data_IF_792556135422
#
_entry.id   IF_792556135422
#
_cell.length_a   1.000
_cell.length_b   1.000
_cell.length_c   1.000
_cell.angle_alpha   90.00
_cell.angle_beta   90.00
_cell.angle_gamma   90.00
#
_symmetry.space_group_name_H-M   'P 1'
#
loop_
_entity.id
_entity.type
_entity.pdbx_description
1 polymer ?
#
# COMPACT_ATOMS: atom_id res chain seq x y z
N UNK A 1 -2.26 5.42 2.06
CA UNK A 1 -2.10 4.69 0.55
C UNK A 1 -1.35 3.44 0.43
N UNK A 2 -1.30 1.91 -0.05
CA UNK A 2 -0.37 1.35 0.44
C UNK A 2 0.16 1.27 -1.10
N UNK A 3 1.87 1.05 -1.15
CA UNK A 3 2.29 0.70 -1.96
C UNK A 3 2.21 -0.62 -3.15
N UNK A 4 3.09 -0.87 -4.10
CA UNK A 4 2.92 -2.38 -4.74
C UNK A 4 4.26 -3.14 -3.78
N UNK A 5 4.13 -4.54 -4.74
CA UNK A 5 5.44 -5.24 -4.72
C UNK A 5 7.00 -4.68 -4.64
N UNK A 6 8.43 -4.93 -4.16
CA UNK A 6 9.41 -4.02 -3.99
C UNK A 6 9.56 -2.55 -3.99
N UNK A 7 8.46 -2.38 -3.07
CA UNK A 7 8.12 -0.98 -3.07
C UNK A 7 9.00 -0.18 -1.13
N UNK A 8 9.60 0.79 -1.18
CA UNK A 8 9.12 1.60 -0.02
C UNK A 8 8.37 2.79 -0.11
N UNK A 9 8.04 3.63 1.13
CA UNK A 9 7.48 4.59 1.28
C UNK A 9 7.82 5.73 0.72
N UNK A 10 9.17 6.15 0.36
CA UNK A 10 9.77 7.26 -0.15
C UNK A 10 9.65 7.06 -1.37
N UNK A 11 9.85 5.73 -2.38
CA UNK A 11 9.68 5.24 -3.77
C UNK A 11 8.59 5.53 -4.15
N UNK A 12 7.70 5.26 -3.65
CA UNK A 12 6.13 5.09 -4.01
C UNK A 12 5.45 6.80 -3.43
N UNK A 13 5.74 7.30 -2.96
CA UNK A 13 5.61 8.96 -2.47
C UNK A 13 6.06 9.70 -3.89
N UNK A 14 7.03 9.49 -4.16
CA UNK A 14 8.26 9.89 -5.07
C UNK A 14 7.15 9.97 -6.69
N UNK A 15 7.03 8.37 -6.68
CA UNK A 15 5.82 7.81 -7.89
C UNK A 15 4.61 9.18 -7.90
N UNK A 16 3.77 8.65 -6.60
CA UNK A 16 2.25 9.70 -6.48
C UNK A 16 2.36 10.79 -6.13
N UNK A 17 3.42 11.67 -6.11
CA UNK A 17 4.09 12.72 -6.26
C UNK A 17 2.48 13.90 -6.73
N UNK A 18 2.29 13.62 -7.84
CA UNK A 18 1.01 14.69 -8.78
C UNK A 18 -0.44 14.13 -8.00
N UNK A 19 -0.37 12.81 -8.09
CA UNK A 19 -1.43 12.84 -7.34
C UNK A 19 -1.98 13.12 -5.81
N UNK A 20 -0.51 12.93 -4.91
CA UNK A 20 -0.53 13.65 -3.82
C UNK A 20 -0.96 14.99 -3.97
N UNK A 21 -0.26 16.30 -4.68
CA UNK A 21 -0.43 17.11 -4.89
C UNK A 21 -2.01 17.72 -5.16
N UNK A 22 -2.65 16.64 -5.79
CA UNK A 22 -4.54 16.88 -6.34
C UNK A 22 -5.09 16.47 -4.92
N UNK A 23 -4.78 15.63 -4.15
CA UNK A 23 -5.40 14.90 -2.95
C UNK A 23 -5.37 16.27 -1.90
N UNK A 24 -4.24 16.85 -1.64
CA UNK A 24 -4.19 17.47 -0.79
C UNK A 24 -4.42 19.05 -1.12
N UNK A 25 -4.62 19.73 -2.72
CA UNK A 25 -5.57 20.67 -2.82
C UNK A 25 -6.77 20.12 -2.98
N UNK A 26 -7.55 19.17 -2.45
CA UNK A 26 -8.51 19.06 -2.51
C UNK A 26 -9.42 19.11 -0.85
N UNK A 27 -7.85 19.24 0.28
CA UNK A 27 -8.33 19.06 1.56
C UNK A 27 -8.16 17.86 1.86
N UNK A 28 -7.52 16.47 1.66
CA UNK A 28 -7.11 15.61 2.07
C UNK A 28 -5.48 14.85 3.01
N UNK A 29 -5.83 14.99 3.83
CA UNK A 29 -4.53 14.32 4.60
C UNK A 29 -3.98 13.38 3.78
N UNK A 30 -2.99 13.32 3.44
CA UNK A 30 -2.28 11.79 2.89
C UNK A 30 -1.36 10.96 3.87
N UNK A 31 -1.42 9.89 3.94
CA UNK A 31 -0.97 8.90 4.69
C UNK A 31 -0.19 8.01 4.00
N UNK A 32 0.96 7.46 3.84
CA UNK A 32 1.72 6.72 3.22
C UNK A 32 2.08 5.58 4.03
N UNK A 33 1.65 4.22 3.93
CA UNK A 33 1.75 3.22 4.91
C UNK A 33 2.86 2.26 4.59
N UNK A 34 4.07 1.84 4.91
CA UNK A 34 5.46 0.99 5.14
C UNK A 34 5.08 -0.06 5.16
N UNK A 35 4.89 -1.28 4.30
CA UNK A 35 4.56 -2.77 4.63
C UNK A 35 5.02 -3.55 5.11
N UNK A 36 4.84 -4.10 6.48
CA UNK A 36 5.59 -4.46 7.23
C UNK A 36 7.06 -6.15 6.73
N UNK A 37 6.83 -6.44 5.65
CA UNK A 37 7.78 -8.01 5.58
C UNK A 37 8.84 -7.23 4.34
N UNK A 38 10.15 -6.88 4.93
CA UNK A 38 11.61 -6.56 4.35
C UNK A 38 11.75 -7.56 3.30
N UNK A 39 12.04 -7.01 2.43
CA UNK A 39 12.38 -7.97 1.21
C UNK A 39 14.36 -8.30 1.16
N UNK A 40 14.41 -8.84 0.57
CA UNK A 40 15.73 -9.20 0.86
C UNK A 40 16.99 -8.34 -0.34
N UNK A 41 17.79 -7.65 -0.06
CA UNK A 41 18.41 -6.86 -1.30
C UNK A 41 18.87 -7.62 -2.31
N UNK A 42 18.35 -7.24 -3.65
CA UNK A 42 18.40 -7.98 -5.03
C UNK A 42 20.00 -8.25 -4.45
N UNK A 43 20.31 -9.36 -4.64
CA UNK A 43 22.31 -9.79 -5.04
C UNK A 43 22.16 -8.88 -6.79
N UNK A 44 23.22 -8.50 -6.73
CA UNK A 44 23.52 -7.88 -8.05
C UNK A 44 24.80 -8.54 -8.15
N UNK A 45 24.45 -9.59 -9.66
CA UNK A 45 24.84 -10.30 -9.45
C UNK A 45 26.56 -9.97 -10.48
N UNK A 46 27.25 -10.12 -10.41
CA UNK A 46 28.58 -9.98 -10.69
C UNK A 46 28.98 -8.86 -11.87
N UNK A 47 27.48 -9.41 -12.65
CA UNK A 47 27.63 -9.29 -14.25
C UNK A 47 27.23 -7.76 -14.09
N UNK A 48 26.04 -7.31 -13.36
CA UNK A 48 25.49 -5.92 -13.71
C UNK A 48 26.07 -5.45 -13.01
N UNK A 49 27.46 -5.41 -12.11
CA UNK A 49 29.10 -4.72 -11.63
C UNK A 49 29.12 -4.29 -12.56
N UNK A 50 29.73 -5.09 -13.92
CA UNK A 50 31.00 -4.82 -14.86
C UNK A 50 30.15 -3.61 -16.09
N UNK A 51 29.25 -4.07 -16.40
CA UNK A 51 28.49 -3.18 -17.28
C UNK A 51 28.24 -1.77 -16.70
N UNK A 52 28.14 -1.33 -15.14
CA UNK A 52 28.24 -0.52 -14.83
C UNK A 52 29.43 1.14 -14.57
N UNK A 53 30.08 0.11 -15.11
CA UNK A 53 31.66 0.29 -14.73
C UNK A 53 32.11 0.43 -16.11
N UNK A 54 32.21 0.28 -17.10
CA UNK A 54 32.02 0.50 -18.88
C UNK A 54 31.33 2.13 -19.44
N UNK A 55 30.75 2.14 -18.78
CA UNK A 55 29.29 3.09 -19.02
C UNK A 55 29.91 4.23 -18.75
N UNK A 56 30.09 4.12 -17.48
CA UNK A 56 30.93 5.84 -16.90
C UNK A 56 32.24 5.80 -17.55
N UNK A 57 33.23 4.92 -18.34
CA UNK A 57 33.84 5.52 -18.75
C UNK A 57 34.58 6.68 -19.76
N UNK A 58 33.07 6.64 -20.22
CA UNK A 58 33.25 7.54 -21.42
C UNK A 58 32.58 8.97 -21.61
N UNK A 59 33.20 9.60 -20.90
CA UNK A 59 32.60 10.95 -20.26
C UNK A 59 33.40 11.52 -19.87
N UNK A 60 34.75 11.68 -20.71
CA UNK A 60 35.61 12.69 -20.42
C UNK A 60 36.50 13.49 -21.50
N UNK A 61 36.15 14.57 -22.34
CA UNK A 61 36.68 15.48 -22.71
C UNK A 61 36.02 17.34 -22.67
N UNK A 62 36.79 18.09 -22.37
CA UNK A 62 36.78 19.63 -22.52
C UNK A 62 35.59 20.05 -21.54
N UNK A 63 35.67 20.29 -20.66
CA UNK A 63 35.53 21.67 -20.14
C UNK A 63 36.31 22.49 -18.98
N UNK A 64 37.13 23.42 -19.05
CA UNK A 64 38.65 24.16 -18.56
C UNK A 64 37.62 25.37 -17.72
N UNK A 65 37.54 25.59 -16.45
CA UNK A 65 37.72 26.87 -15.34
C UNK A 65 36.75 27.03 -14.79
N UNK A 66 37.04 27.28 -13.37
CA UNK A 66 36.20 27.99 -12.61
C UNK A 66 34.97 27.35 -11.69
N UNK A 67 35.43 26.71 -10.52
CA UNK A 67 35.75 27.02 -8.77
C UNK A 67 33.95 27.66 -8.66
N UNK A 68 33.65 26.29 -8.15
CA UNK A 68 32.96 26.46 -6.43
C UNK A 68 32.24 24.93 -6.26
N UNK A 69 33.39 24.11 -5.38
CA UNK A 69 33.42 22.58 -4.41
C UNK A 69 32.15 22.43 -3.92
N UNK A 70 31.02 22.41 -4.05
CA UNK A 70 29.63 22.02 -3.67
C UNK A 70 29.91 20.29 -3.84
N UNK A 71 30.68 19.56 -2.75
CA UNK A 71 31.08 18.19 -2.93
C UNK A 71 29.18 17.43 -2.79
N UNK A 72 28.30 16.94 -3.66
CA UNK A 72 27.09 16.81 -3.61
C UNK A 72 27.47 15.50 -3.64
N UNK A 73 28.21 14.48 -2.45
CA UNK A 73 28.26 13.06 -1.91
C UNK A 73 26.63 12.40 -2.73
N UNK A 74 26.71 11.79 -3.76
CA UNK A 74 25.61 11.13 -4.15
C UNK A 74 24.69 10.08 -3.11
N UNK A 75 23.09 10.75 -2.83
CA UNK A 75 22.17 10.38 -1.83
C UNK A 75 21.53 8.83 -2.37
N UNK A 76 22.27 8.05 -2.79
CA UNK A 76 21.86 6.49 -3.38
C UNK A 76 21.40 5.93 -2.13
N UNK A 77 21.92 6.26 -0.78
CA UNK A 77 21.57 5.05 0.31
C UNK A 77 19.94 5.07 0.92
N UNK A 78 19.12 5.80 -0.53
CA UNK A 78 17.50 5.81 -0.03
C UNK A 78 16.94 4.60 -0.66
N UNK A 79 17.53 3.85 -1.82
CA UNK A 79 17.24 2.43 -2.07
C UNK A 79 17.16 1.11 -1.30
N UNK A 80 18.29 1.41 -0.14
CA UNK A 80 18.47 0.20 0.82
C UNK A 80 17.70 -0.53 1.23
N UNK A 81 16.24 -0.62 1.05
CA UNK A 81 15.30 -1.62 0.92
C UNK A 81 14.37 -1.92 0.34
N UNK A 82 13.57 -2.55 0.19
CA UNK A 82 12.33 -2.73 -0.32
C UNK A 82 11.35 -3.87 0.44
N UNK A 83 10.14 -3.42 0.38
CA UNK A 83 9.29 -4.44 0.76
C UNK A 83 7.94 -4.57 0.14
N UNK A 84 7.32 -5.90 0.48
CA UNK A 84 6.13 -6.16 0.60
C UNK A 84 5.10 -6.39 1.65
N UNK A 85 4.11 -6.75 0.89
CA UNK A 85 2.48 -6.83 1.92
C UNK A 85 2.57 -8.14 2.47
N UNK A 86 2.94 -9.22 1.64
CA UNK A 86 2.81 -10.50 1.59
C UNK A 86 3.53 -10.77 0.56
N UNK A 87 4.42 -12.38 0.42
CA UNK A 87 5.08 -13.13 0.06
C UNK A 87 4.04 -14.61 -0.52
N UNK A 88 4.76 -14.15 -2.11
CA UNK A 88 4.31 -15.60 -2.11
C UNK A 88 5.00 -16.78 -2.42
N UNK A 89 4.37 -17.73 -1.93
CA UNK A 89 4.40 -19.33 -1.59
C UNK A 89 4.76 -20.12 -2.36
N UNK A 90 6.41 -19.97 -2.47
CA UNK A 90 7.36 -21.05 -3.36
C UNK A 90 7.06 -22.17 -3.22
N UNK A 91 6.24 -22.73 -1.98
CA UNK A 91 6.23 -24.07 -1.81
C UNK A 91 5.39 -25.07 -3.21
N UNK A 92 4.98 -24.20 -3.69
CA UNK A 92 4.88 -25.26 -5.01
C UNK A 92 5.93 -25.26 -6.08
N UNK A 93 7.07 -25.98 -6.04
CA UNK A 93 7.91 -26.55 -7.06
C UNK A 93 7.21 -27.71 -8.21
N UNK A 94 6.39 -27.70 -7.94
CA UNK A 94 5.68 -28.57 -8.89
C UNK A 94 5.58 -27.67 -10.45
N UNK A 95 6.59 -27.67 -11.45
CA UNK A 95 6.26 -27.17 -12.80
C UNK A 95 4.89 -28.41 -13.75
N UNK A 96 3.79 -28.67 -12.93
CA UNK A 96 2.95 -29.07 -13.72
C UNK A 96 1.76 -27.66 -14.09
N UNK A 97 1.31 -27.87 -14.99
CA UNK A 97 0.68 -26.83 -15.82
C UNK A 97 -0.47 -26.76 -15.21
N UNK A 98 -0.76 -26.83 -14.06
CA UNK A 98 -2.26 -26.42 -13.03
C UNK A 98 -2.72 -24.91 -13.35
N UNK A 99 -4.19 -24.30 -13.39
CA UNK A 99 -4.40 -23.73 -13.93
C UNK A 99 -3.95 -22.48 -12.71
N UNK A 100 -4.12 -21.10 -13.07
CA UNK A 100 -3.92 -19.88 -12.52
C UNK A 100 -3.92 -19.86 -10.99
N UNK A 101 -2.97 -19.66 -9.67
CA UNK A 101 -3.34 -20.12 -8.71
C UNK A 101 -4.96 -19.09 -8.47
N UNK A 102 -5.73 -20.28 -7.74
CA UNK A 102 -6.73 -19.58 -6.98
C UNK A 102 -7.16 -18.45 -6.73
N UNK A 103 -8.23 -17.58 -7.19
CA UNK A 103 -8.40 -16.28 -6.38
C UNK A 103 -7.98 -16.43 -5.00
N UNK A 104 -8.22 -17.60 -4.33
CA UNK A 104 -7.64 -17.42 -2.99
C UNK A 104 -6.71 -17.45 -2.59
N UNK A 105 -5.46 -17.81 -3.48
CA UNK A 105 -4.13 -17.91 -3.15
C UNK A 105 -3.16 -17.44 -2.10
N UNK A 106 -2.40 -18.45 -2.01
CA UNK A 106 -2.02 -18.41 -0.17
C UNK A 106 -0.63 -17.78 0.25
N UNK A 107 -0.64 -16.41 0.51
CA UNK A 107 -0.22 -15.44 0.69
C UNK A 107 0.73 -15.78 2.05
N UNK A 108 1.53 -15.81 1.97
CA UNK A 108 2.73 -16.03 3.78
C UNK A 108 2.72 -14.52 3.97
N UNK A 109 2.00 -14.02 5.18
CA UNK A 109 2.39 -12.88 5.86
C UNK A 109 1.54 -11.85 5.46
N UNK A 110 0.14 -12.34 4.98
CA UNK A 110 -1.05 -11.64 4.39
C UNK A 110 -1.72 -11.19 5.74
N UNK A 111 -1.82 -12.39 6.62
CA UNK A 111 -2.61 -12.13 7.85
C UNK A 111 -1.94 -11.07 8.76
N UNK A 112 -1.28 -10.90 8.63
CA UNK A 112 -0.05 -10.19 9.78
C UNK A 112 0.19 -8.98 8.86
N UNK A 113 0.04 -8.80 7.64
CA UNK A 113 -0.52 -7.48 7.08
C UNK A 113 -1.15 -6.62 7.11
N UNK A 114 -2.50 -7.74 7.04
CA UNK A 114 -4.08 -7.07 7.65
C UNK A 114 -4.71 -7.21 9.13
N UNK A 115 -3.78 -7.39 10.24
CA UNK A 115 -3.71 -7.42 11.57
C UNK A 115 -2.58 -5.98 11.24
N UNK A 116 -1.92 -5.47 10.66
CA UNK A 116 -1.17 -4.43 10.85
C UNK A 116 -1.46 -3.11 10.14
N UNK A 117 -2.23 -3.36 9.34
CA UNK A 117 -3.10 -2.15 8.84
C UNK A 117 -4.39 -1.79 9.04
N UNK A 118 -4.73 -2.82 10.28
CA UNK A 118 -5.73 -2.55 11.11
C UNK A 118 -5.67 -2.17 12.23
N UNK A 119 -4.28 -2.07 12.35
CA UNK A 119 -4.11 -1.16 14.04
C UNK A 119 -3.36 -0.02 13.83
N UNK A 120 -2.70 0.64 12.61
CA UNK A 120 -2.58 1.64 11.59
C UNK A 120 -3.82 2.36 11.52
N UNK A 121 -4.79 2.04 10.95
CA UNK A 121 -6.16 2.65 10.66
C UNK A 121 -6.78 2.71 11.85
N UNK A 122 -7.05 2.23 12.68
CA UNK A 122 -7.52 2.23 14.38
C UNK A 122 -6.39 3.87 14.68
N UNK A 123 -5.63 3.71 15.16
CA UNK A 123 -4.61 4.73 15.08
C UNK A 123 -4.66 6.14 14.56
N UNK A 124 -5.10 5.84 13.42
CA UNK A 124 -5.22 7.06 12.78
C UNK A 124 -6.96 7.73 12.69
N UNK A 125 -7.97 6.63 12.79
CA UNK A 125 -9.41 7.56 13.83
C UNK A 125 -8.94 7.76 14.61
N UNK A 126 -8.13 7.12 16.07
CA UNK A 126 -8.25 7.64 17.27
C UNK A 126 -7.17 8.78 17.57
N UNK A 127 -6.36 9.15 16.73
CA UNK A 127 -5.74 10.61 16.37
C UNK A 127 -6.62 11.87 16.16
N UNK A 128 -7.61 11.50 15.22
CA UNK A 128 -8.57 12.07 14.62
C UNK A 128 -9.85 12.50 16.19
N UNK A 129 -10.32 11.79 16.77
CA UNK A 129 -11.53 12.09 17.83
C UNK A 129 -11.91 13.73 17.99
N UNK A 130 -10.17 13.65 18.14
CA UNK A 130 -10.49 15.48 18.66
C UNK A 130 -11.09 16.39 17.95
N UNK A 131 -11.75 15.98 16.97
CA UNK A 131 -12.39 16.25 15.88
C UNK A 131 -13.61 16.03 15.86
N UNK A 132 -14.63 17.30 16.26
CA UNK A 132 -16.11 17.52 15.92
C UNK A 132 -16.77 16.55 14.86
N UNK A 133 -15.84 16.51 13.45
CA UNK A 133 -16.50 15.68 12.83
C UNK A 133 -15.32 14.40 12.45
N UNK A 134 -15.41 13.12 12.29
CA UNK A 134 -14.55 12.35 11.52
C UNK A 134 -14.38 12.86 10.40
N UNK A 135 -13.48 12.63 9.95
CA UNK A 135 -13.43 12.84 8.08
C UNK A 135 -13.76 11.30 7.71
N UNK A 136 -13.98 11.44 6.52
CA UNK A 136 -13.98 10.26 5.75
C UNK A 136 -12.83 9.37 6.04
N UNK A 137 -12.72 8.55 5.85
CA UNK A 137 -10.99 7.78 5.35
C UNK A 137 -11.42 7.13 4.22
N UNK A 138 -10.36 7.14 3.06
CA UNK A 138 -10.31 6.56 2.16
C UNK A 138 -8.77 5.84 2.34
N UNK A 139 -8.80 4.37 1.71
CA UNK A 139 -7.91 3.34 1.24
C UNK A 139 -7.46 3.19 0.15
N UNK A 140 -6.42 3.80 -0.44
CA UNK A 140 -5.89 3.42 -1.66
C UNK A 140 -4.72 2.48 -1.98
N UNK A 141 -4.60 1.98 -2.72
CA UNK A 141 -3.77 0.14 -2.80
C UNK A 141 -3.20 0.07 -4.19
N UNK A 142 -2.15 -0.18 -4.50
CA UNK A 142 -1.68 -0.31 -5.31
C UNK A 142 -0.70 -1.55 -5.71
N UNK A 143 -1.18 -2.57 -6.63
CA UNK A 143 -0.48 -4.22 -7.25
C UNK A 143 -1.07 -4.87 -5.97
N UNK A 144 -0.04 -5.05 -5.30
CA UNK A 144 -0.20 -6.16 -3.68
C UNK A 144 -0.70 -5.35 -2.51
N UNK A 145 -0.61 -3.89 -2.83
CA UNK A 145 -1.36 -2.95 -1.82
C UNK A 145 -2.65 -3.04 -2.46
N UNK A 146 -3.03 -3.00 -3.57
CA UNK A 146 -4.71 -3.51 -3.98
C UNK A 146 -5.32 -4.43 -3.44
N UNK A 147 -4.91 -5.70 -3.33
CA UNK A 147 -5.42 -6.86 -2.83
C UNK A 147 -5.32 -6.89 -1.41
N UNK A 148 -4.56 -6.10 -0.75
CA UNK A 148 -5.23 -5.85 0.84
C UNK A 148 -6.71 -5.21 0.94
N UNK A 149 -6.48 -3.77 0.02
CA UNK A 149 -7.49 -2.98 0.61
C UNK A 149 -8.67 -3.68 0.00
N UNK A 150 -9.01 -4.51 -0.97
CA UNK A 150 -10.00 -5.28 -1.32
C UNK A 150 -10.24 -6.67 0.02
N UNK A 151 -9.20 -6.90 0.66
CA UNK A 151 -9.45 -7.85 1.78
C UNK A 151 -10.10 -7.56 2.17
N UNK A 152 -9.62 -5.66 3.26
CA UNK A 152 -10.14 -5.35 4.26
C UNK A 152 -11.64 -5.31 4.08
N UNK A 153 -12.06 -4.31 2.62
CA UNK A 153 -13.37 -4.30 2.30
C UNK A 153 -14.35 -5.70 2.49
N UNK A 154 -13.82 -6.07 2.05
CA UNK A 154 -14.51 -7.48 1.71
C UNK A 154 -15.17 -8.47 2.93
N UNK A 155 -13.47 -8.37 4.23
CA UNK A 155 -14.29 -8.66 5.56
C UNK A 155 -15.25 -7.67 6.03
N UNK A 156 -15.02 -6.70 5.98
CA UNK A 156 -15.97 -4.98 6.14
C UNK A 156 -17.24 -5.40 6.12
N UNK A 157 -17.55 -5.47 4.59
CA UNK A 157 -19.11 -6.13 4.05
C UNK A 157 -19.88 -7.36 4.62
N UNK A 158 -18.78 -8.53 4.93
CA UNK A 158 -19.70 -9.76 5.07
C UNK A 158 -19.51 -9.31 6.45
N UNK A 159 -19.08 -9.14 7.53
CA UNK A 159 -19.31 -8.36 9.13
C UNK A 159 -20.36 -8.21 9.02
N UNK A 160 -20.77 -6.85 7.99
CA UNK A 160 -21.86 -6.08 8.22
C UNK A 160 -23.20 -6.62 7.86
N UNK A 161 -23.26 -7.77 7.10
CA UNK A 161 -24.36 -7.72 6.53
C UNK A 161 -24.61 -9.37 7.08
N UNK A 162 -23.79 -10.22 7.85
CA UNK A 162 -23.71 -11.19 9.11
C UNK A 162 -24.76 -10.29 10.45
N UNK A 163 -23.70 -8.80 10.80
CA UNK A 163 -24.60 -7.96 11.79
C UNK A 163 -25.97 -7.69 11.40
N UNK A 164 -26.34 -7.31 9.98
CA UNK A 164 -27.66 -7.00 9.94
C UNK A 164 -28.52 -8.20 10.15
N UNK A 165 -28.56 -9.69 9.26
CA UNK A 165 -29.32 -10.97 9.67
C UNK A 165 -28.88 -10.90 10.71
N UNK A 166 -28.28 -11.08 11.78
CA UNK A 166 -28.48 -11.38 13.08
C UNK A 166 -29.25 -10.05 13.99
N UNK A 167 -29.25 -9.18 13.44
CA UNK A 167 -30.36 -8.18 14.01
C UNK A 167 -31.79 -8.63 13.70
N UNK A 168 -32.01 -8.90 12.21
CA UNK A 168 -33.06 -9.27 11.71
C UNK A 168 -33.79 -10.37 12.70
N UNK A 169 -32.98 -11.45 12.55
CA UNK A 169 -33.11 -12.27 13.76
C UNK A 169 -33.63 -12.33 14.75
N UNK A 170 -33.22 -11.41 15.57
CA UNK A 170 -33.39 -10.66 17.25
C UNK A 170 -34.81 -9.94 16.83
N UNK A 171 -35.17 -9.44 16.09
CA UNK A 171 -36.18 -8.26 15.83
C UNK A 171 -37.54 -9.50 15.67
N UNK A 172 -37.26 -10.22 14.53
CA UNK A 172 -38.04 -11.15 14.48
C UNK A 172 -38.73 -12.33 15.59
N UNK A 173 -37.69 -12.64 16.65
CA UNK A 173 -37.87 -13.53 17.52
C UNK A 173 -37.77 -12.50 18.96
N UNK A 174 -37.74 -11.54 19.11
CA UNK A 174 -37.94 -10.65 20.21
C UNK A 174 -39.03 -9.69 20.43
N UNK A 175 -39.99 -10.41 21.37
CA UNK A 175 -41.06 -8.94 22.07
C UNK A 175 -40.52 -8.63 23.55
N UNK A 176 -39.12 -8.31 23.36
CA UNK A 176 -38.43 -7.98 24.87
C UNK A 176 -37.57 -6.99 24.91
N UNK A 177 -37.95 -5.82 24.78
CA UNK A 177 -36.92 -4.69 24.71
C UNK A 177 -35.32 -4.58 25.13
N UNK A 178 -34.18 -4.70 24.92
CA UNK A 178 -33.05 -4.21 25.20
C UNK A 178 -32.11 -2.93 25.16
N UNK A 179 -31.41 -2.82 25.58
CA UNK A 179 -30.93 -1.53 26.28
C UNK A 179 -29.81 -1.91 24.70
N UNK A 180 -29.09 -0.48 24.14
CA UNK A 180 -28.14 -0.68 22.72
C UNK A 180 -26.85 -1.22 23.34
N UNK A 181 -26.01 -1.91 22.35
CA UNK A 181 -24.63 -1.92 22.93
C UNK A 181 -23.78 -1.31 21.94
N UNK A 182 -23.13 -0.38 21.93
CA UNK A 182 -21.98 0.24 21.76
C UNK A 182 -21.03 -0.29 21.52
N UNK A 183 -20.61 -1.02 20.39
CA UNK A 183 -19.46 -1.76 19.75
C UNK A 183 -18.38 -0.20 19.48
N UNK A 184 -17.11 -0.50 19.67
CA UNK A 184 -15.82 0.32 19.18
C UNK A 184 -15.82 0.35 17.43
N UNK A 185 -16.21 -0.70 16.88
CA UNK A 185 -16.04 -1.11 15.27
C UNK A 185 -17.41 -0.25 14.98
N UNK A 186 -18.60 0.72 15.34
CA UNK A 186 -19.51 1.28 14.25
C UNK A 186 -19.56 2.55 14.56
N UNK A 187 -18.11 2.71 15.03
CA UNK A 187 -17.39 4.41 14.36
C UNK A 187 -16.81 4.27 13.18
N UNK A 188 -16.13 3.06 12.27
CA UNK A 188 -15.38 3.31 11.23
C UNK A 188 -16.21 2.86 9.55
N UNK A 189 -17.35 2.70 9.90
CA UNK A 189 -18.47 2.53 9.05
C UNK A 189 -19.07 3.67 8.29
N UNK A 190 -18.01 5.11 8.34
CA UNK A 190 -17.66 5.90 7.62
C UNK A 190 -16.98 6.22 6.53
N UNK A 191 -16.24 4.69 6.03
CA UNK A 191 -15.29 4.72 4.93
C UNK A 191 -16.06 4.89 3.78
N UNK A 192 -15.90 5.65 3.19
CA UNK A 192 -15.95 5.47 1.35
C UNK A 192 -14.48 5.24 0.93
N UNK A 193 -14.93 3.85 -0.12
CA UNK A 193 -14.14 3.50 0.10
C UNK A 193 -13.78 3.49 -2.25
N UNK A 194 -12.99 3.83 -2.42
CA UNK A 194 -11.91 4.15 -4.03
C UNK A 194 -11.74 3.03 -4.40
N UNK A 195 -12.04 1.61 -5.19
CA UNK A 195 -10.84 0.48 -5.78
C UNK A 195 -11.25 1.28 -7.25
N UNK A 196 -10.17 1.67 -7.91
CA UNK A 196 -9.81 1.98 -9.44
C UNK A 196 -9.43 2.89 -9.71
N UNK A 197 -8.22 2.88 -9.93
CA UNK A 197 -7.34 3.89 -10.31
C UNK A 197 -6.01 3.14 -11.37
N UNK A 198 -6.36 3.31 -12.33
CA UNK A 198 -5.17 2.41 -13.33
C UNK A 198 -4.75 3.45 -14.44
N UNK A 199 -3.38 3.93 -13.46
CA UNK A 199 -2.65 4.86 -13.90
C UNK A 199 -2.07 4.59 -15.23
N UNK A 200 -2.88 4.82 -16.69
CA UNK A 200 -2.39 4.64 -17.94
C UNK A 200 -0.92 5.76 -17.56
N UNK A 201 -0.01 5.18 -17.63
CA UNK A 201 1.39 5.76 -17.94
C UNK A 201 1.38 5.77 -19.52
N UNK A 202 0.62 7.27 -20.09
CA UNK A 202 0.27 7.63 -21.79
C UNK A 202 1.89 8.35 -21.48
N UNK A 203 3.22 7.93 -21.51
CA UNK A 203 4.04 8.17 -22.08
C UNK A 203 4.73 8.69 -23.47
N UNK A 204 3.60 9.10 -24.72
CA UNK A 204 3.34 9.21 -25.64
C UNK A 204 4.95 10.45 -25.69
N UNK A 205 6.01 9.70 -26.81
CA UNK A 205 7.16 10.70 -27.11
C UNK A 205 6.89 11.94 -27.93
N UNK A 206 6.88 13.12 -27.07
CA UNK A 206 7.24 14.68 -28.04
C UNK A 206 8.57 14.63 -28.75
N UNK A 207 7.69 14.44 -29.94
CA UNK A 207 9.08 14.33 -31.12
C UNK A 207 9.03 16.17 -31.37
#
# INVERSE_FOLDING_TARGET
>A
MLHGWAQNVHVFSNRSRKLVKRLTKAGYRVVFLQAPHRLPPKQVSAKEKEEENESSSHIHQNQTTASSSSSSSSSSSSRKYAYGWFLYNKADPAGDSTPLPSLTGDYHGMNESLEYLQLELLRLVTDNENSTTSPPLFLLGFSQGAVLVHKVVATRVCHHAERQQAQQERDTNSYQPRPPITSPWSRISKCVLVSGFSLSTDESPRQ
#
